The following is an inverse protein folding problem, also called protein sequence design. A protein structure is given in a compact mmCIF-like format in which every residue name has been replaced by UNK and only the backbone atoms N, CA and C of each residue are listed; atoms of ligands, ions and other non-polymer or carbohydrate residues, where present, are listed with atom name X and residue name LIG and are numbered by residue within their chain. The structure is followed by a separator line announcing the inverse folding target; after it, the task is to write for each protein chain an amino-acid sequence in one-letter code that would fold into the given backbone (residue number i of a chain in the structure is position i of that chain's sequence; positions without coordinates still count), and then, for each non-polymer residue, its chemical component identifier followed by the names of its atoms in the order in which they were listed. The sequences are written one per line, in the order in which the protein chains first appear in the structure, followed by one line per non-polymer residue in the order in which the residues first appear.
data_IF_850889131077
#
_entry.id   IF_850889131077
#
_cell.length_a   1.000
_cell.length_b   1.000
_cell.length_c   1.000
_cell.angle_alpha   90.00
_cell.angle_beta   90.00
_cell.angle_gamma   90.00
#
_symmetry.space_group_name_H-M   'P 1'
#
loop_
_entity.id
_entity.type
_entity.pdbx_description
1 polymer ?
#
# COMPACT_ATOMS: atom_id res chain seq x y z
N UNK A 1 -5.76 -13.16 -11.29
CA UNK A 1 -6.11 -11.45 -11.54
C UNK A 1 -5.44 -11.35 -12.94
N UNK A 2 -5.51 -11.40 -13.65
CA UNK A 2 -5.10 -11.15 -15.38
C UNK A 2 -5.07 -9.33 -16.08
N UNK A 3 -5.46 -8.38 -14.73
CA UNK A 3 -5.76 -7.43 -15.13
C UNK A 3 -5.28 -6.65 -14.09
N UNK A 4 -4.54 -5.80 -14.19
CA UNK A 4 -3.87 -5.10 -13.02
C UNK A 4 -4.95 -3.72 -12.87
N UNK A 5 -5.89 -3.16 -13.73
CA UNK A 5 -6.54 -2.36 -13.56
C UNK A 5 -8.07 -2.95 -12.62
N UNK A 6 -7.97 -3.90 -12.04
CA UNK A 6 -9.31 -4.49 -11.22
C UNK A 6 -8.55 -4.05 -9.88
N UNK A 7 -7.03 -3.82 -9.64
CA UNK A 7 -6.64 -3.60 -8.18
C UNK A 7 -7.13 -2.17 -7.96
N UNK A 8 -7.88 -2.37 -6.94
CA UNK A 8 -8.58 -1.07 -5.73
C UNK A 8 -7.83 -0.49 -4.50
N UNK A 9 -7.02 -1.62 -4.22
CA UNK A 9 -6.32 -1.40 -2.76
C UNK A 9 -5.37 -2.39 -2.98
N UNK A 10 -4.28 -1.14 -1.93
CA UNK A 10 -2.90 -2.03 -1.94
C UNK A 10 -2.58 -2.07 0.33
N UNK A 11 -2.66 -2.72 0.35
CA UNK A 11 -2.13 -2.59 2.11
C UNK A 11 -0.45 -2.75 1.81
N UNK A 12 -0.11 -1.94 2.01
CA UNK A 12 1.23 -1.65 1.77
C UNK A 12 2.67 -1.65 3.03
N UNK A 13 3.48 -2.78 2.62
CA UNK A 13 4.46 -3.15 3.59
C UNK A 13 4.66 -1.24 4.31
N UNK A 14 4.78 -0.33 4.11
CA UNK A 14 4.75 0.89 4.40
C UNK A 14 5.09 1.24 6.17
N UNK A 15 6.37 1.04 6.09
CA UNK A 15 7.02 1.54 7.68
C UNK A 15 7.40 2.39 7.88
N UNK A 16 7.11 3.15 6.97
CA UNK A 16 7.81 4.83 7.23
C UNK A 16 8.99 4.87 7.90
N UNK A 17 9.62 4.34 6.78
CA UNK A 17 11.17 4.67 6.52
C UNK A 17 11.24 5.47 4.72
N UNK A 18 12.46 6.11 4.52
CA UNK A 18 12.25 6.72 3.91
C UNK A 18 12.67 5.93 2.29
N UNK A 19 13.65 4.89 2.79
CA UNK A 19 14.13 3.79 2.01
C UNK A 19 12.98 3.33 1.08
N UNK A 20 12.18 2.91 2.36
CA UNK A 20 10.85 1.53 1.83
C UNK A 20 9.66 2.58 0.71
N UNK A 21 9.68 3.74 1.39
CA UNK A 21 8.56 4.52 1.04
C UNK A 21 8.27 4.46 -0.73
N UNK A 22 9.57 5.39 -0.61
CA UNK A 22 10.46 5.82 -2.00
C UNK A 22 10.35 4.40 -2.91
N UNK A 23 11.25 3.20 -2.16
CA UNK A 23 10.85 2.08 -3.25
C UNK A 23 9.70 1.42 -3.47
N UNK A 24 8.76 1.11 -2.97
CA UNK A 24 6.92 0.80 -2.63
C UNK A 24 6.69 1.93 -3.47
N UNK A 25 6.59 3.07 -3.44
CA UNK A 25 5.74 4.44 -4.61
C UNK A 25 6.07 3.77 -6.02
N UNK A 26 7.75 3.90 -5.72
CA UNK A 26 8.45 3.42 -7.09
C UNK A 26 8.55 2.41 -8.09
N UNK A 27 8.32 1.48 -7.38
CA UNK A 27 7.22 0.13 -7.63
C UNK A 27 5.65 -0.18 -8.49
N UNK A 28 5.16 1.18 -7.24
CA UNK A 28 4.05 1.11 -7.62
C UNK A 28 3.54 1.51 -9.03
N UNK A 29 4.46 2.72 -9.45
CA UNK A 29 4.33 3.78 -10.48
C UNK A 29 4.47 2.64 -11.41
N UNK A 30 5.76 1.99 -11.28
CA UNK A 30 6.24 1.28 -12.04
C UNK A 30 5.10 -0.11 -13.03
N UNK A 31 4.66 -0.75 -12.09
CA UNK A 31 3.52 -1.56 -12.47
C UNK A 31 2.11 -1.11 -13.01
N UNK A 32 2.15 0.34 -12.00
CA UNK A 32 0.48 0.32 -12.95
C UNK A 32 0.63 1.69 -13.47
N UNK A 33 1.59 2.36 -13.57
CA UNK A 33 1.82 3.59 -14.30
C UNK A 33 1.21 4.68 -13.33
N UNK A 34 1.85 6.17 -13.80
CA UNK A 34 1.50 7.23 -12.87
C UNK A 34 -0.40 7.46 -12.76
N UNK A 35 -1.17 7.30 -13.65
CA UNK A 35 -1.91 7.41 -13.61
C UNK A 35 -2.54 6.45 -12.75
N UNK A 36 -2.52 5.04 -13.09
CA UNK A 36 -3.30 4.07 -12.53
C UNK A 36 -2.74 3.82 -11.23
N UNK A 37 -1.62 4.03 -10.86
CA UNK A 37 -0.91 4.19 -9.39
C UNK A 37 -1.71 5.31 -8.41
N UNK A 38 -2.15 5.93 -8.95
CA UNK A 38 -2.70 7.78 -8.19
C UNK A 38 -4.55 6.99 -7.97
N UNK A 39 -4.96 6.21 -9.44
CA UNK A 39 -6.19 5.60 -8.77
C UNK A 39 -6.52 4.85 -8.11
N UNK A 40 -5.24 3.79 -7.09
CA UNK A 40 -5.85 2.73 -6.33
C UNK A 40 -5.43 3.71 -4.77
N UNK A 41 -6.60 3.09 -4.22
CA UNK A 41 -5.83 3.66 -2.55
C UNK A 41 -5.06 2.56 -2.03
N UNK A 42 -3.84 2.92 -1.56
CA UNK A 42 -2.76 2.53 -1.04
C UNK A 42 -3.15 3.07 0.92
N UNK A 43 -2.35 2.00 1.71
CA UNK A 43 -2.31 2.41 3.21
C UNK A 43 -1.70 1.64 3.81
N UNK A 44 -0.93 2.63 4.91
CA UNK A 44 -0.03 1.38 5.74
C UNK A 44 -1.00 1.07 7.19
N UNK A 45 -1.63 -0.13 7.39
CA UNK A 45 -2.19 -0.12 8.64
C UNK A 45 -0.92 -0.50 9.38
N UNK A 46 0.06 -0.51 9.14
CA UNK A 46 1.20 -0.19 10.72
C UNK A 46 1.03 0.99 11.16
N UNK A 47 0.36 1.90 10.72
CA UNK A 47 0.63 3.17 11.21
C UNK A 47 -0.76 3.01 12.72
N UNK A 48 -1.27 1.69 12.31
CA UNK A 48 -2.44 1.60 13.76
C UNK A 48 -2.26 0.64 14.77
N UNK A 49 -1.13 -0.45 14.03
CA UNK A 49 -1.25 -1.72 15.06
C UNK A 49 0.32 -2.03 15.16
N UNK A 50 1.21 -0.96 14.58
CA UNK A 50 2.54 -1.32 14.58
C UNK A 50 3.09 -2.37 13.72
N UNK A 51 4.76 -2.90 13.93
CA UNK A 51 5.22 -3.47 12.82
C UNK A 51 5.42 -4.97 13.98
N UNK A 52 4.57 -5.91 13.36
CA UNK A 52 4.68 -7.14 14.16
C UNK A 52 5.57 -8.18 14.07
N UNK A 53 6.76 -8.17 13.14
CA UNK A 53 7.77 -8.44 12.57
C UNK A 53 7.05 -10.00 11.78
N UNK A 54 7.23 -10.95 12.48
CA UNK A 54 6.68 -12.72 11.68
C UNK A 54 5.05 -12.79 12.09
N UNK A 55 4.61 -12.09 12.31
CA UNK A 55 3.07 -11.91 12.25
C UNK A 55 2.42 -11.02 11.55
N UNK A 56 3.43 -9.75 11.19
CA UNK A 56 2.61 -8.80 10.34
C UNK A 56 1.63 -9.20 9.14
N UNK A 57 2.48 -10.22 8.00
CA UNK A 57 2.01 -10.23 6.99
C UNK A 57 0.04 -11.01 7.15
N UNK A 58 0.82 -11.85 8.16
CA UNK A 58 -0.95 -12.62 8.35
C UNK A 58 -1.62 -11.46 8.83
N UNK A 59 -1.69 -11.29 10.00
CA UNK A 59 -2.36 -9.75 9.77
C UNK A 59 -3.34 -8.80 9.17
N UNK A 60 -2.12 -8.41 8.64
CA UNK A 60 -2.28 -7.20 7.14
C UNK A 60 -2.97 -7.90 6.01
N UNK A 61 -3.03 -9.26 5.80
CA UNK A 61 -3.54 -10.62 4.77
C UNK A 61 -5.39 -10.71 5.10
N UNK A 62 -5.31 -10.49 6.93
CA UNK A 62 -6.53 -10.79 7.44
C UNK A 62 -7.12 -9.48 6.72
N UNK A 63 -6.68 -8.20 7.76
CA UNK A 63 -7.43 -7.22 7.38
C UNK A 63 -7.64 -6.72 5.74
N UNK A 64 -6.58 -6.91 4.97
CA UNK A 64 -7.03 -6.73 3.85
C UNK A 64 -8.15 -7.82 2.95
N UNK A 65 -8.67 -8.83 3.44
CA UNK A 65 -9.56 -9.60 3.19
C UNK A 65 -10.74 -9.26 3.99
N UNK A 66 -10.89 -8.42 4.99
CA UNK A 66 -12.37 -7.46 5.68
C UNK A 66 -12.05 -6.63 5.14
N UNK A 67 -11.13 -5.90 4.28
CA UNK A 67 -11.33 -4.55 3.74
C UNK A 67 -12.29 -4.80 2.16
N UNK A 68 -12.02 -6.12 1.50
CA UNK A 68 -12.59 -6.02 0.43
C UNK A 68 -14.17 -6.69 0.84
N UNK A 69 -14.23 -7.58 2.04
CA UNK A 69 -15.66 -7.98 2.09
C UNK A 69 -16.61 -6.99 2.63
N UNK A 70 -16.35 -6.16 3.70
CA UNK A 70 -16.72 -4.94 3.71
C UNK A 70 -16.65 -3.59 3.13
N UNK A 71 -16.49 -4.02 1.75
CA UNK A 71 -15.87 -2.32 0.95
C UNK A 71 -15.42 -1.38 1.70
N UNK A 72 -14.18 -1.10 2.61
CA UNK A 72 -13.70 -0.42 3.08
C UNK A 72 -12.27 -0.34 3.24
N UNK A 73 -11.34 0.85 2.61
CA UNK A 73 -10.22 0.90 3.10
C UNK A 73 -9.95 1.60 4.16
N UNK A 74 -8.69 0.87 5.20
CA UNK A 74 -8.44 1.25 6.32
C UNK A 74 -7.58 2.54 6.18
N UNK A 75 -7.46 3.33 6.77
CA UNK A 75 -6.22 4.52 6.83
C UNK A 75 -4.84 4.15 6.93
N UNK A 76 -4.16 5.29 6.39
CA UNK A 76 -3.00 5.24 7.18
C UNK A 76 -3.06 6.77 7.83
N UNK A 77 -3.32 6.50 9.62
CA UNK A 77 -2.96 7.54 10.45
C UNK A 77 -1.73 7.84 10.65
N UNK A 78 -1.85 9.10 11.08
CA UNK A 78 -0.96 10.22 11.83
C UNK A 78 0.00 10.82 10.73
N UNK A 79 -0.79 11.00 9.52
CA UNK A 79 0.05 11.53 7.85
C UNK A 79 -0.58 12.89 8.07
N UNK A 80 0.39 13.99 8.08
CA UNK A 80 0.06 15.17 8.58
C UNK A 80 0.48 15.91 7.24
N UNK A 81 1.61 15.44 6.13
CA UNK A 81 1.35 15.98 5.24
C UNK A 81 2.06 15.00 4.26
N UNK A 82 2.27 15.21 2.86
CA UNK A 82 2.93 14.36 1.57
C UNK A 82 4.15 14.69 1.86
N UNK A 83 4.83 13.55 1.60
CA UNK A 83 6.73 14.01 1.13
C UNK A 83 6.67 14.22 -0.25
N UNK A 84 6.63 15.50 -0.76
CA UNK A 84 6.57 15.62 -2.41
C UNK A 84 8.15 15.82 -2.27
N UNK A 85 9.29 16.10 -1.66
CA UNK A 85 10.58 16.56 -1.78
C UNK A 85 11.18 15.42 -2.14
N UNK A 86 12.33 15.52 -3.32
CA UNK A 86 13.00 14.49 -3.58
C UNK A 86 14.20 14.46 -4.31
N UNK A 87 15.36 14.08 -4.18
CA UNK A 87 16.76 13.78 -4.48
C UNK A 87 16.77 13.05 -5.72
N UNK A 88 16.43 13.69 -6.65
CA UNK A 88 16.59 13.44 -8.14
C UNK A 88 17.89 12.83 -8.67
N UNK A 89 19.13 12.94 -7.93
CA UNK A 89 20.31 12.53 -8.06
C UNK A 89 20.34 11.17 -7.47
N UNK A 90 19.98 10.74 -6.13
CA UNK A 90 19.42 9.17 -6.15
C UNK A 90 18.43 8.54 -7.04
N UNK A 91 17.94 9.05 -7.73
CA UNK A 91 16.33 8.59 -8.41
C UNK A 91 15.06 8.36 -8.00
N UNK A 92 15.36 9.16 -6.72
CA UNK A 92 13.72 9.57 -5.76
C UNK A 92 12.61 10.04 -6.93
N UNK A 93 11.15 9.94 -6.04
CA UNK A 93 10.14 10.18 -6.78
C UNK A 93 9.29 10.76 -5.88
N UNK A 94 8.16 11.71 -6.09
CA UNK A 94 7.57 12.20 -5.24
C UNK A 94 6.72 11.38 -5.00
N UNK A 95 6.10 11.09 -3.32
CA UNK A 95 5.11 10.14 -2.47
C UNK A 95 3.93 10.75 -2.68
N UNK A 96 3.91 10.40 -3.69
CA UNK A 96 1.90 12.04 -4.18
C UNK A 96 0.98 10.37 -4.77
N UNK A 97 1.06 9.63 -4.17
CA UNK A 97 0.21 8.71 -4.23
C UNK A 97 -0.79 8.67 -3.58
N UNK A 98 -2.42 8.08 -3.61
CA UNK A 98 -3.38 8.10 -2.84
C UNK A 98 -2.84 7.13 -1.48
N UNK A 99 -1.89 7.68 -0.64
CA UNK A 99 -2.00 6.87 0.61
C UNK A 99 -2.84 6.42 1.77
N UNK A 100 -4.43 7.20 1.83
CA UNK A 100 -6.23 7.32 2.40
C UNK A 100 -5.05 7.66 3.86
N UNK A 101 -4.90 9.10 3.43
CA UNK A 101 -4.25 9.57 4.70
C UNK A 101 -5.58 9.92 6.08
N UNK A 102 -5.42 9.50 7.20
CA UNK A 102 -5.77 9.46 8.08
C UNK A 102 -7.46 9.41 8.19
N UNK A 103 -8.12 8.78 7.36
CA UNK A 103 -9.62 8.24 7.18
C UNK A 103 -10.06 7.59 6.23
N UNK A 104 -9.93 6.55 6.36
CA UNK A 104 -10.79 5.05 5.79
C UNK A 104 -11.97 6.04 4.86
N UNK A 105 -12.10 4.98 3.95
CA UNK A 105 -12.90 5.33 2.84
C UNK A 105 -13.64 4.05 2.27
N UNK A 106 -15.14 4.19 1.93
CA UNK A 106 -15.77 3.46 1.82
C UNK A 106 -15.79 2.82 -0.39
N UNK A 107 -15.42 2.17 -0.36
CA UNK A 107 -15.11 1.57 -1.96
C UNK A 107 -14.92 0.47 -2.05
N UNK A 108 -15.91 -0.09 -3.29
CA UNK A 108 -16.34 -1.74 -3.54
C UNK A 108 -14.74 -1.90 -4.24
N UNK A 109 -14.16 -2.76 -3.40
CA UNK A 109 -13.13 -3.55 -3.77
C UNK A 109 -13.25 -4.61 -4.69
N UNK A 110 -12.61 -4.65 -5.94
CA UNK A 110 -12.58 -6.41 -6.69
C UNK A 110 -11.71 -6.55 -6.46
N UNK A 111 -10.04 -6.29 -6.51
CA UNK A 111 -9.09 -7.19 -6.07
C UNK A 111 -8.12 -5.90 -5.02
N UNK A 112 -7.24 -6.95 -4.11
CA UNK A 112 -6.50 -5.72 -3.51
C UNK A 112 -5.01 -6.72 -3.41
N UNK A 113 -4.46 -5.97 -2.68
CA UNK A 113 -2.82 -6.71 -2.77
C UNK A 113 -2.34 -6.24 -1.04
N UNK A 114 -1.48 -7.36 -0.72
CA UNK A 114 -1.36 -6.80 0.82
C UNK A 114 0.26 -7.68 0.57
N UNK A 115 1.16 -6.61 1.02
CA UNK A 115 2.99 -6.09 0.47
C UNK A 115 3.69 -6.60 1.88
N UNK A 116 4.73 -7.67 1.50
CA UNK A 116 5.21 -7.79 2.76
C UNK A 116 6.95 -7.69 2.20
N UNK A 117 7.39 -7.09 2.52
CA UNK A 117 8.70 -7.00 2.21
C UNK A 117 9.75 -7.52 3.92
N UNK A 118 10.79 -7.89 3.20
CA UNK A 118 11.37 -8.85 4.64
C UNK A 118 12.92 -8.51 4.25
N UNK A 119 14.03 -8.73 5.11
CA UNK A 119 15.16 -8.61 5.38
C UNK A 119 16.17 -9.37 4.69
N UNK A 120 17.21 -8.94 3.67
CA UNK A 120 17.79 -9.99 2.59
C UNK A 120 16.78 -9.48 1.55
N UNK A 121 15.94 -9.03 1.09
CA UNK A 121 15.86 -9.22 -0.08
C UNK A 121 14.30 -10.02 -0.57
N UNK A 122 13.56 -10.20 0.52
CA UNK A 122 12.28 -11.08 0.60
C UNK A 122 11.22 -10.08 0.59
N UNK A 123 10.77 -10.42 -0.81
CA UNK A 123 9.28 -9.92 -1.48
C UNK A 123 8.20 -11.09 -1.30
N UNK A 124 6.91 -10.63 -0.45
CA UNK A 124 6.03 -10.99 -0.68
C UNK A 124 4.73 -10.69 -0.49
N UNK A 125 3.81 -11.16 -1.73
CA UNK A 125 2.43 -10.34 -2.39
C UNK A 125 1.67 -10.95 -2.33
N UNK A 126 0.70 -11.09 -1.70
CA UNK A 126 -0.84 -11.74 -1.39
C UNK A 126 -1.69 -10.83 -2.47
N UNK A 127 -2.43 -11.64 -3.21
CA UNK A 127 -3.13 -11.10 -4.65
C UNK A 127 -4.49 -11.36 -3.70
N UNK A 128 -5.33 -10.83 -3.28
CA UNK A 128 -6.68 -11.05 -2.79
C UNK A 128 -7.68 -10.73 -3.81
N UNK A 129 -8.88 -11.17 -4.31
CA UNK A 129 -10.58 -11.03 -5.05
C UNK A 129 -11.36 -11.26 -4.29
N UNK A 130 -12.35 -10.23 -4.69
CA UNK A 130 -13.45 -10.58 -4.42
C UNK A 130 -14.22 -11.47 -4.97
N UNK A 131 -14.68 -12.72 -4.23
CA UNK A 131 -15.47 -14.05 -4.88
C UNK A 131 -16.48 -13.52 -5.50
#
# INVERSE_FOLDING_TARGET
VTDKSMVDYINAHGTSTHLNDQMETKAFKTVFGEEGAKAINISSTKSMHGHLLGATGALEAAITALAIKEGFVPPTINYDEPDLEVDVSKGEVPLDLNYTPNKGVARDIRVALSSSLGFGGHNGILVLKKA
#
